data_IF_495698719824
#
_entry.id   IF_495698719824
#
_cell.length_a   1.000
_cell.length_b   1.000
_cell.length_c   1.000
_cell.angle_alpha   90.00
_cell.angle_beta   90.00
_cell.angle_gamma   90.00
#
_symmetry.space_group_name_H-M   'P 1'
#
loop_
_entity.id
_entity.type
_entity.pdbx_description
1 polymer ?
#
# COMPACT_ATOMS: atom_id res chain seq x y z
N UNK A 1 -28.07 -21.38 8.70
CA UNK A 1 -27.53 -20.50 7.84
C UNK A 1 -26.05 -20.49 7.21
N UNK A 2 -25.41 -20.85 6.13
CA UNK A 2 -24.14 -20.96 6.22
C UNK A 2 -24.08 -19.93 5.56
N UNK A 3 -22.83 -19.06 5.76
CA UNK A 3 -22.21 -17.68 5.90
C UNK A 3 -22.02 -17.78 4.51
N UNK A 4 -22.74 -17.29 3.54
CA UNK A 4 -21.74 -17.01 1.82
C UNK A 4 -20.60 -16.26 1.90
N UNK A 5 -19.58 -16.57 2.13
CA UNK A 5 -18.40 -15.87 1.91
C UNK A 5 -18.35 -15.40 0.18
N UNK A 6 -18.26 -14.10 0.32
CA UNK A 6 -18.23 -12.84 -0.61
C UNK A 6 -16.93 -13.33 -1.98
N UNK A 7 -17.11 -14.71 -2.35
CA UNK A 7 -16.18 -15.25 -3.30
C UNK A 7 -16.16 -13.93 -4.80
N UNK A 8 -14.86 -13.45 -5.27
CA UNK A 8 -14.56 -13.23 -6.30
C UNK A 8 -14.22 -13.91 -7.26
N UNK A 9 -15.38 -14.11 -8.02
CA UNK A 9 -14.75 -14.97 -9.44
C UNK A 9 -14.62 -14.43 -10.90
N UNK A 10 -13.53 -14.47 -11.46
CA UNK A 10 -13.28 -14.17 -12.32
C UNK A 10 -14.38 -14.63 -13.58
N UNK A 11 -14.78 -13.21 -14.14
CA UNK A 11 -16.09 -13.27 -15.36
C UNK A 11 -15.81 -14.20 -16.72
N UNK A 12 -14.37 -13.97 -17.17
CA UNK A 12 -14.47 -15.01 -18.05
C UNK A 12 -14.00 -16.41 -17.91
N UNK A 13 -14.07 -16.63 -16.64
CA UNK A 13 -13.76 -18.18 -16.47
C UNK A 13 -15.16 -18.63 -15.40
N UNK A 14 -16.37 -17.78 -15.51
CA UNK A 14 -17.69 -18.18 -15.02
C UNK A 14 -18.02 -18.35 -16.78
N UNK A 15 -17.90 -17.39 -17.82
CA UNK A 15 -18.69 -17.67 -18.75
C UNK A 15 -18.36 -18.58 -19.47
N UNK A 16 -17.08 -19.20 -19.62
CA UNK A 16 -16.50 -20.86 -19.92
C UNK A 16 -17.06 -21.72 -19.40
N UNK A 17 -17.46 -21.40 -18.15
CA UNK A 17 -18.44 -22.83 -17.19
C UNK A 17 -19.88 -22.79 -17.57
N UNK A 18 -19.98 -21.61 -17.53
CA UNK A 18 -21.70 -21.49 -18.47
C UNK A 18 -22.04 -21.79 -19.45
N UNK A 19 -21.54 -21.81 -20.29
CA UNK A 19 -21.06 -22.27 -21.91
C UNK A 19 -21.01 -23.85 -22.07
N UNK A 20 -20.19 -24.34 -20.92
CA UNK A 20 -19.98 -25.77 -21.46
C UNK A 20 -21.09 -26.76 -20.75
N UNK A 21 -21.91 -26.11 -19.60
CA UNK A 21 -22.75 -26.67 -19.20
C UNK A 21 -24.68 -26.29 -19.93
N UNK A 22 -24.41 -25.38 -20.47
CA UNK A 22 -25.68 -25.03 -21.21
C UNK A 22 -26.09 -25.87 -21.93
N UNK A 23 -25.44 -27.06 -22.85
CA UNK A 23 -25.81 -28.22 -23.58
C UNK A 23 -25.95 -29.45 -23.18
N UNK A 24 -25.93 -29.49 -21.19
CA UNK A 24 -25.87 -30.98 -21.12
C UNK A 24 -27.21 -31.04 -20.57
N UNK A 25 -27.80 -31.75 -20.63
CA UNK A 25 -29.20 -32.28 -19.91
C UNK A 25 -28.93 -33.63 -19.10
N UNK A 26 -29.84 -33.65 -17.81
CA UNK A 26 -29.94 -34.70 -16.90
C UNK A 26 -28.12 -33.84 -15.32
N UNK A 27 -28.27 -35.51 -14.74
CA UNK A 27 -27.47 -35.32 -14.29
C UNK A 27 -25.92 -35.61 -14.34
N UNK A 28 -24.41 -34.98 -13.93
CA UNK A 28 -23.62 -35.59 -14.05
C UNK A 28 -23.28 -36.50 -12.82
N UNK A 29 -22.68 -37.64 -13.01
CA UNK A 29 -21.54 -38.25 -12.34
C UNK A 29 -20.51 -37.51 -11.83
N UNK A 30 -19.52 -38.33 -10.90
CA UNK A 30 -18.47 -37.36 -10.50
C UNK A 30 -17.15 -37.21 -11.41
N UNK A 31 -16.80 -38.49 -12.07
CA UNK A 31 -16.29 -38.62 -13.28
C UNK A 31 -16.69 -37.27 -14.75
N UNK A 32 -17.97 -37.37 -15.03
CA UNK A 32 -18.32 -36.63 -15.63
C UNK A 32 -18.25 -34.83 -15.28
N UNK A 33 -18.36 -34.79 -14.40
CA UNK A 33 -17.77 -33.04 -13.95
C UNK A 33 -15.94 -33.10 -13.75
N UNK A 34 -15.61 -34.11 -13.24
CA UNK A 34 -13.57 -33.88 -13.48
C UNK A 34 -13.70 -33.68 -15.09
N UNK A 35 -14.22 -34.58 -15.92
CA UNK A 35 -13.82 -34.86 -17.64
C UNK A 35 -14.39 -33.12 -17.71
N UNK A 36 -15.59 -32.64 -17.28
CA UNK A 36 -15.75 -31.23 -17.82
C UNK A 36 -15.17 -30.12 -17.51
N UNK A 37 -14.48 -30.25 -16.22
CA UNK A 37 -13.63 -29.29 -15.62
C UNK A 37 -12.04 -29.06 -16.35
N UNK A 38 -11.41 -30.55 -16.64
CA UNK A 38 -10.73 -30.57 -17.14
C UNK A 38 -10.61 -30.29 -19.14
N UNK A 39 -11.77 -30.11 -19.73
CA UNK A 39 -11.86 -29.61 -20.96
C UNK A 39 -12.12 -28.41 -21.40
N UNK A 40 -12.79 -27.76 -20.00
CA UNK A 40 -12.94 -26.56 -19.97
C UNK A 40 -11.94 -25.70 -19.95
N UNK A 41 -11.57 -25.44 -19.33
CA UNK A 41 -10.11 -24.48 -18.27
C UNK A 41 -8.57 -24.95 -19.49
N UNK A 42 -9.03 -25.31 -20.07
CA UNK A 42 -7.16 -25.48 -21.41
C UNK A 42 -6.71 -24.27 -21.38
N UNK A 43 -5.46 -24.18 -21.08
CA UNK A 43 -4.87 -22.92 -21.88
C UNK A 43 -5.35 -22.63 -23.15
N UNK A 44 -5.89 -23.65 -23.95
CA UNK A 44 -6.09 -23.22 -25.51
C UNK A 44 -7.21 -22.71 -25.30
N UNK A 45 -8.45 -23.03 -24.80
CA UNK A 45 -9.65 -22.22 -24.99
C UNK A 45 -9.75 -21.33 -24.11
N UNK A 46 -8.91 -21.09 -23.12
CA UNK A 46 -8.87 -19.51 -22.56
C UNK A 46 -8.37 -19.04 -23.15
N UNK A 47 -7.07 -19.14 -24.26
CA UNK A 47 -6.84 -18.10 -24.94
C UNK A 47 -7.88 -17.54 -26.45
N UNK A 48 -8.62 -19.21 -26.46
CA UNK A 48 -8.95 -19.15 -28.08
C UNK A 48 -10.52 -17.72 -27.31
N UNK A 49 -10.96 -17.74 -26.26
CA UNK A 49 -11.83 -17.11 -25.88
C UNK A 49 -12.22 -15.79 -25.80
N UNK A 50 -12.60 -15.33 -25.88
CA UNK A 50 -12.59 -13.54 -26.20
C UNK A 50 -12.96 -12.83 -24.97
N UNK A 51 -13.61 -13.54 -23.93
CA UNK A 51 -13.67 -12.90 -22.57
C UNK A 51 -12.89 -13.68 -21.64
N UNK A 52 -12.04 -14.41 -21.49
CA UNK A 52 -10.94 -15.17 -21.15
C UNK A 52 -9.30 -15.17 -21.24
N UNK A 53 -9.16 -14.49 -22.90
CA UNK A 53 -7.93 -14.29 -23.09
C UNK A 53 -6.74 -13.84 -22.46
N UNK A 54 -7.29 -12.69 -21.69
CA UNK A 54 -6.57 -11.63 -21.19
C UNK A 54 -6.08 -12.40 -19.47
N UNK A 55 -6.99 -13.53 -19.10
CA UNK A 55 -6.34 -14.08 -18.01
C UNK A 55 -5.36 -14.63 -17.99
N UNK A 56 -4.56 -15.15 -19.24
CA UNK A 56 -3.06 -15.80 -19.60
C UNK A 56 -2.17 -14.79 -19.13
N UNK A 57 -2.51 -13.28 -19.87
CA UNK A 57 -2.11 -12.21 -19.97
C UNK A 57 -1.56 -11.40 -18.52
N UNK A 58 -2.52 -11.40 -17.35
CA UNK A 58 -2.80 -10.83 -16.34
C UNK A 58 -1.65 -11.99 -15.25
N UNK A 59 -1.98 -13.32 -16.25
CA UNK A 59 -0.82 -14.57 -14.76
C UNK A 59 0.51 -14.12 -15.57
N UNK A 60 0.91 -13.92 -16.76
CA UNK A 60 2.37 -13.46 -17.54
C UNK A 60 2.86 -12.24 -16.79
N UNK A 61 1.73 -11.07 -16.42
CA UNK A 61 2.14 -10.10 -16.21
C UNK A 61 2.91 -9.99 -14.30
N UNK A 62 1.77 -11.00 -14.20
CA UNK A 62 2.06 -11.23 -12.42
C UNK A 62 3.35 -11.76 -12.10
N UNK A 63 3.41 -12.76 -13.04
CA UNK A 63 5.12 -13.32 -12.75
C UNK A 63 6.04 -12.57 -13.11
N UNK A 64 6.03 -11.83 -14.05
CA UNK A 64 7.01 -10.68 -14.68
C UNK A 64 7.04 -9.90 -13.68
N UNK A 65 6.02 -9.18 -13.39
CA UNK A 65 6.26 -8.76 -11.75
C UNK A 65 6.83 -9.36 -10.63
N UNK A 66 6.54 -10.11 -10.58
CA UNK A 66 7.59 -10.57 -9.28
C UNK A 66 8.57 -11.33 -9.67
N UNK A 67 9.21 -11.51 -11.35
CA UNK A 67 10.54 -11.72 -11.32
C UNK A 67 11.75 -10.60 -11.82
N UNK A 68 10.84 -9.55 -12.08
CA UNK A 68 11.51 -8.17 -12.28
C UNK A 68 11.86 -7.53 -10.74
N UNK A 69 11.49 -7.98 -9.84
CA UNK A 69 12.01 -7.92 -8.22
C UNK A 69 13.31 -8.65 -7.81
N UNK A 70 13.80 -9.68 -8.64
CA UNK A 70 15.03 -10.19 -8.42
C UNK A 70 16.13 -10.21 -9.38
N UNK A 71 15.51 -9.07 -10.16
CA UNK A 71 16.91 -8.44 -11.40
C UNK A 71 17.33 -7.33 -11.11
N UNK A 72 18.61 -6.94 -10.65
CA UNK A 72 19.48 -6.27 -10.70
C UNK A 72 19.49 -5.59 -11.19
N UNK A 73 18.46 -5.72 -12.65
CA UNK A 73 19.59 -4.66 -14.12
C UNK A 73 18.03 -3.74 -14.23
N UNK A 74 17.29 -3.64 -13.98
CA UNK A 74 15.93 -2.84 -13.62
C UNK A 74 16.17 -1.22 -13.19
N UNK A 75 16.23 -0.88 -13.55
CA UNK A 75 16.44 0.67 -13.00
C UNK A 75 15.57 1.15 -11.65
N UNK A 76 16.49 1.37 -10.36
CA UNK A 76 15.35 1.33 -9.53
C UNK A 76 14.38 2.36 -9.31
N UNK A 77 14.40 3.25 -10.29
CA UNK A 77 13.01 4.18 -10.34
C UNK A 77 11.90 3.67 -10.85
N UNK A 78 12.57 2.66 -12.04
CA UNK A 78 11.18 1.68 -12.46
C UNK A 78 11.00 0.64 -12.16
N UNK A 79 11.76 -0.01 -11.18
CA UNK A 79 11.37 -0.84 -10.41
C UNK A 79 10.14 -0.08 -9.57
N UNK A 80 10.54 1.13 -8.55
CA UNK A 80 10.07 1.63 -7.90
C UNK A 80 8.69 2.49 -8.04
N UNK A 81 8.89 2.55 -9.35
CA UNK A 81 7.35 3.13 -9.96
C UNK A 81 6.08 1.88 -10.91
N UNK A 82 6.60 0.64 -10.57
CA UNK A 82 5.91 -0.50 -11.25
C UNK A 82 5.49 -1.38 -9.41
N UNK A 83 6.88 -1.48 -8.75
CA UNK A 83 6.28 -1.70 -7.17
C UNK A 83 5.93 -0.04 -6.53
N UNK A 84 5.13 0.60 -7.28
CA UNK A 84 4.20 1.34 -6.49
C UNK A 84 3.20 0.99 -5.11
N UNK A 85 3.90 1.25 -4.04
CA UNK A 85 3.03 0.60 -2.84
C UNK A 85 2.95 -0.53 -2.20
N UNK A 86 4.24 -0.87 -1.86
CA UNK A 86 4.15 -1.61 -0.36
C UNK A 86 5.29 -0.96 0.92
N UNK A 87 5.71 -0.24 0.55
CA UNK A 87 6.73 0.82 1.70
C UNK A 87 6.42 1.91 1.72
N UNK A 88 5.96 1.92 2.77
CA UNK A 88 5.39 3.17 3.22
C UNK A 88 6.40 3.93 4.53
N UNK A 89 6.79 4.87 4.64
CA UNK A 89 7.70 5.49 5.94
C UNK A 89 6.57 6.59 6.55
N UNK A 90 6.72 6.39 8.25
CA UNK A 90 6.27 7.23 8.73
C UNK A 90 6.77 8.88 8.60
N UNK A 91 5.90 9.52 8.22
CA UNK A 91 6.18 11.31 8.01
C UNK A 91 5.19 12.03 8.88
N UNK A 92 5.84 13.12 9.60
CA UNK A 92 4.48 14.03 10.46
C UNK A 92 4.47 15.28 9.12
N UNK A 93 2.95 15.25 9.15
CA UNK A 93 2.95 16.32 8.49
C UNK A 93 2.93 17.85 9.04
N UNK A 94 3.72 18.68 8.03
CA UNK A 94 3.86 20.00 8.55
C UNK A 94 3.12 21.24 9.60
N UNK A 95 1.66 20.89 9.33
CA UNK A 95 0.71 21.45 10.40
C UNK A 95 0.77 21.15 11.90
N UNK A 96 1.01 19.76 11.37
CA UNK A 96 0.89 18.51 13.30
C UNK A 96 2.45 19.31 13.72
N UNK A 97 3.44 19.53 12.71
CA UNK A 97 4.95 19.64 13.98
C UNK A 97 4.54 20.86 13.84
N UNK A 98 4.41 22.08 13.86
CA UNK A 98 4.34 23.36 13.54
C UNK A 98 3.56 23.48 15.13
N UNK A 99 1.98 23.24 15.03
CA UNK A 99 1.13 22.75 16.37
C UNK A 99 1.98 22.55 17.80
N UNK A 100 2.95 21.28 17.39
CA UNK A 100 3.16 20.79 18.83
C UNK A 100 4.94 20.94 18.50
N UNK A 101 5.25 22.31 18.35
CA UNK A 101 6.84 22.46 18.10
C UNK A 101 7.47 22.03 19.45
N UNK A 102 7.05 23.13 20.34
CA UNK A 102 8.06 22.79 21.84
C UNK A 102 7.82 21.39 22.58
N UNK A 103 6.61 20.39 22.82
CA UNK A 103 6.49 19.42 22.90
C UNK A 103 6.95 18.14 22.64
N UNK A 104 7.38 18.27 21.15
CA UNK A 104 8.18 17.20 20.09
C UNK A 104 9.55 18.17 20.25
N UNK A 105 10.02 18.72 20.72
CA UNK A 105 11.50 19.29 20.97
C UNK A 105 11.69 18.88 22.29
N UNK A 106 11.37 18.75 23.33
CA UNK A 106 11.35 18.45 24.39
C UNK A 106 11.74 17.00 24.61
N UNK A 107 10.83 15.94 24.16
CA UNK A 107 10.75 14.69 23.83
C UNK A 107 11.39 14.48 22.78
N UNK A 108 12.16 15.10 22.24
CA UNK A 108 13.25 14.72 21.09
C UNK A 108 14.54 14.70 22.19
N UNK A 109 14.65 15.89 22.72
CA UNK A 109 16.02 16.00 23.36
C UNK A 109 15.68 14.92 24.73
N UNK A 110 14.83 14.49 25.15
CA UNK A 110 14.62 13.21 26.20
C UNK A 110 14.96 11.99 25.76
N UNK A 111 14.54 11.94 24.09
CA UNK A 111 14.63 10.57 23.72
C UNK A 111 16.75 10.47 23.59
N UNK A 112 17.05 11.69 22.79
CA UNK A 112 18.43 11.61 22.27
C UNK A 112 19.44 11.66 23.51
N UNK A 113 19.17 12.00 24.88
CA UNK A 113 19.70 11.91 25.58
C UNK A 113 19.75 10.30 26.59
N UNK A 114 18.38 9.56 26.57
CA UNK A 114 18.34 8.36 26.78
C UNK A 114 19.35 7.28 25.81
N UNK A 115 19.38 7.47 24.27
CA UNK A 115 20.26 6.81 23.82
C UNK A 115 21.65 7.20 23.46
N UNK A 116 22.02 8.31 23.96
CA UNK A 116 23.46 8.86 25.02
C UNK A 116 23.93 8.04 25.81
N UNK A 117 22.74 6.94 26.41
CA UNK A 117 23.22 6.45 27.73
C UNK A 117 23.63 7.22 29.30
N UNK A 118 22.65 8.35 28.97
CA UNK A 118 22.84 8.75 30.41
C UNK A 118 22.41 8.53 31.69
N UNK A 119 20.84 7.67 31.49
CA UNK A 119 20.15 6.88 33.06
C UNK A 119 19.53 5.71 31.76
N UNK A 120 19.30 4.62 32.55
CA UNK A 120 18.20 3.40 32.14
C UNK A 120 17.62 2.65 32.74
N UNK A 121 17.25 3.52 34.09
CA UNK A 121 16.23 3.16 35.67
C UNK A 121 14.85 2.70 34.39
N UNK A 122 14.42 2.23 35.32
CA UNK A 122 12.56 1.90 35.13
C UNK A 122 11.74 2.87 34.35
N UNK A 123 11.94 3.90 35.17
CA UNK A 123 11.02 5.44 35.19
C UNK A 123 11.34 5.68 33.75
N UNK A 124 12.93 5.33 33.53
CA UNK A 124 13.52 5.94 31.70
C UNK A 124 12.84 5.58 30.72
N UNK A 125 13.30 4.36 31.09
CA UNK A 125 12.29 3.46 30.14
C UNK A 125 11.17 3.19 29.76
N UNK A 126 10.09 3.99 31.09
CA UNK A 126 9.11 3.76 30.44
C UNK A 126 8.33 5.21 30.00
N UNK A 127 8.92 6.22 30.60
CA UNK A 127 9.37 7.59 29.55
C UNK A 127 9.77 7.50 28.14
N UNK A 128 10.75 6.99 27.95
CA UNK A 128 11.35 6.68 26.37
C UNK A 128 10.28 6.13 25.70
N UNK A 129 9.10 4.87 26.24
CA UNK A 129 8.16 4.09 25.30
C UNK A 129 7.08 5.49 25.08
N UNK A 130 6.71 6.10 26.24
CA UNK A 130 5.57 7.03 26.22
C UNK A 130 5.88 8.24 25.68
N UNK A 131 7.16 9.03 25.29
CA UNK A 131 7.63 9.88 24.51
C UNK A 131 7.84 9.06 23.21
N UNK A 132 8.38 7.73 22.87
CA UNK A 132 8.45 7.43 21.22
C UNK A 132 6.66 7.32 20.47
N UNK A 133 5.92 6.46 21.89
CA UNK A 133 4.28 6.36 21.17
C UNK A 133 3.80 8.13 21.05
N UNK A 134 4.41 8.41 21.56
CA UNK A 134 3.78 10.02 21.24
C UNK A 134 4.62 10.17 20.10
N UNK A 135 5.39 10.51 19.67
CA UNK A 135 5.84 10.90 18.32
C UNK A 135 5.35 10.03 17.02
N UNK A 136 4.91 8.84 17.61
CA UNK A 136 4.72 8.15 16.38
C UNK A 136 2.78 8.42 16.03
N UNK A 137 2.30 9.08 17.36
CA UNK A 137 1.15 9.25 16.59
C UNK A 137 0.71 10.07 16.00
N UNK A 138 1.85 11.05 16.56
CA UNK A 138 2.06 12.42 15.08
C UNK A 138 2.29 11.81 13.72
N UNK A 139 2.52 11.38 13.66
CA UNK A 139 3.19 10.68 12.44
C UNK A 139 2.21 10.00 11.22
N UNK A 140 1.87 10.12 10.23
CA UNK A 140 1.07 9.46 9.08
C UNK A 140 2.23 8.73 7.87
N UNK A 141 1.78 7.23 7.76
CA UNK A 141 2.48 6.60 7.16
C UNK A 141 2.17 6.77 5.50
N UNK A 142 3.17 7.34 4.84
CA UNK A 142 3.18 7.83 3.34
C UNK A 142 4.21 7.39 2.77
N UNK A 143 3.69 6.71 1.75
CA UNK A 143 3.92 5.91 0.56
C UNK A 143 5.67 6.63 -0.14
N UNK A 144 6.62 5.58 -0.07
CA UNK A 144 8.29 6.38 -0.19
C UNK A 144 8.01 7.54 -1.81
N UNK A 145 7.68 6.95 -2.66
CA UNK A 145 7.86 7.64 -4.01
C UNK A 145 7.36 9.36 -3.81
N UNK A 146 5.96 8.83 -2.94
CA UNK A 146 5.83 10.51 -2.47
C UNK A 146 6.89 11.31 -1.39
N UNK A 147 7.21 10.69 -0.74
CA UNK A 147 8.27 11.36 0.22
C UNK A 147 9.73 11.70 -0.37
N UNK A 148 10.50 10.82 -1.16
CA UNK A 148 11.57 10.98 -1.91
C UNK A 148 11.80 12.31 -2.69
N UNK A 149 10.85 12.61 -2.78
CA UNK A 149 10.85 14.30 -3.72
C UNK A 149 11.53 15.28 -2.85
N UNK A 150 12.66 16.06 -3.27
CA UNK A 150 13.38 16.94 -2.61
C UNK A 150 12.13 18.22 -1.94
N UNK A 151 11.55 18.31 -2.98
CA UNK A 151 10.90 19.74 -2.65
C UNK A 151 9.53 18.92 -1.51
N UNK A 152 9.22 18.01 -1.30
CA UNK A 152 8.34 17.39 -0.51
C UNK A 152 8.62 16.79 1.29
N UNK A 153 10.00 17.47 1.45
CA UNK A 153 10.89 16.98 2.75
C UNK A 153 11.02 18.64 3.37
N UNK A 154 10.44 19.33 4.70
CA UNK A 154 10.45 20.45 4.98
C UNK A 154 11.78 20.03 5.67
N UNK A 155 12.18 19.22 6.50
CA UNK A 155 13.00 18.76 7.47
C UNK A 155 12.96 17.61 7.86
N UNK A 156 14.28 17.19 8.27
CA UNK A 156 14.73 15.88 8.48
C UNK A 156 15.13 15.72 10.24
N UNK A 157 14.47 15.42 11.10
CA UNK A 157 15.16 15.39 13.01
C UNK A 157 15.41 13.98 12.69
N UNK A 158 16.49 13.51 13.50
CA UNK A 158 16.83 12.47 14.32
C UNK A 158 16.61 12.54 15.66
N UNK A 159 16.43 11.51 16.11
CA UNK A 159 15.86 10.87 17.46
C UNK A 159 16.38 9.74 17.48
N UNK A 160 18.10 9.57 17.96
CA UNK A 160 18.66 8.93 18.44
C UNK A 160 19.42 7.67 17.36
N UNK A 161 18.51 6.68 16.94
CA UNK A 161 19.25 6.23 15.30
C UNK A 161 18.05 6.09 14.26
N UNK A 162 17.10 7.21 14.57
CA UNK A 162 15.93 6.93 13.34
C UNK A 162 15.85 8.21 13.11
N UNK A 163 15.30 8.27 11.36
CA UNK A 163 15.53 9.66 10.84
C UNK A 163 13.09 9.94 11.25
N UNK A 164 12.89 11.00 11.91
CA UNK A 164 11.40 11.44 11.45
C UNK A 164 11.66 12.68 10.22
N UNK A 165 11.00 12.71 9.47
CA UNK A 165 10.49 13.51 7.89
C UNK A 165 9.54 14.26 8.24
N UNK A 166 10.07 15.49 8.16
CA UNK A 166 8.76 16.64 8.12
C UNK A 166 8.42 16.76 6.45
N UNK A 167 7.23 16.59 6.36
CA UNK A 167 6.60 17.13 5.22
C UNK A 167 6.46 18.19 4.95
N UNK A 168 6.19 18.80 3.70
CA UNK A 168 6.61 20.32 2.92
C UNK A 168 4.84 21.06 3.31
N UNK A 169 4.68 22.19 3.52
CA UNK A 169 3.73 22.48 4.10
C UNK A 169 2.75 22.79 2.25
N UNK A 170 3.36 22.18 1.24
CA UNK A 170 1.90 21.29 0.36
C UNK A 170 1.37 20.29 0.83
N UNK A 171 1.49 19.85 1.83
CA UNK A 171 0.48 19.14 2.40
C UNK A 171 -0.34 18.95 3.35
N UNK A 172 -1.64 18.71 2.71
CA UNK A 172 -2.83 19.22 3.80
C UNK A 172 -2.97 18.41 4.74
N UNK A 173 -3.20 18.36 5.72
CA UNK A 173 -3.28 17.01 6.90
C UNK A 173 -4.56 17.71 7.84
N UNK A 174 -5.64 16.64 7.69
CA UNK A 174 -6.77 17.09 9.06
C UNK A 174 -6.37 15.37 9.94
N UNK A 175 -7.08 15.35 11.20
CA UNK A 175 -6.98 13.90 11.63
C UNK A 175 -8.42 13.46 11.28
N UNK A 176 -9.55 13.65 10.81
CA UNK A 176 -10.70 13.12 10.41
C UNK A 176 -10.45 12.92 8.36
N UNK A 177 -9.61 13.15 7.74
CA UNK A 177 -9.25 12.86 6.50
C UNK A 177 -7.82 12.28 5.94
N UNK A 178 -6.85 12.62 7.29
CA UNK A 178 -5.95 12.24 6.73
C UNK A 178 -4.86 13.16 6.05
N UNK A 179 -4.02 12.65 4.76
CA UNK A 179 -3.17 13.60 4.35
C UNK A 179 -3.44 13.74 3.25
N UNK A 180 -3.72 15.02 2.74
CA UNK A 180 -3.97 15.12 0.91
C UNK A 180 -2.78 14.99 0.49
N UNK A 181 -2.75 14.44 -0.64
CA UNK A 181 -1.67 14.12 -1.37
C UNK A 181 -1.61 15.15 -3.16
N UNK A 182 -2.80 16.48 -2.29
CA UNK A 182 -3.14 17.02 -3.98
C UNK A 182 -2.15 18.62 -3.18
N UNK A 183 -0.64 18.71 -3.53
CA UNK A 183 -0.11 20.17 -3.65
C UNK A 183 -1.06 20.79 -4.34
N UNK A 184 -1.60 21.79 -3.41
CA UNK A 184 -2.45 22.74 -4.23
C UNK A 184 -2.52 22.92 -5.62
N UNK A 185 -3.65 21.94 -6.14
CA UNK A 185 -3.84 22.61 -7.23
C UNK A 185 -5.14 23.47 -7.05
N UNK A 186 -5.23 25.05 -6.64
CA UNK A 186 -5.88 25.69 -6.68
C UNK A 186 -7.66 25.16 -6.71
N UNK A 187 -8.15 25.00 -6.07
CA UNK A 187 -9.77 24.72 -6.37
C UNK A 187 -10.70 26.39 -7.14
N UNK A 188 -9.48 25.93 -8.55
CA UNK A 188 -10.43 26.93 -10.00
C UNK A 188 -10.60 25.71 -10.55
N UNK A 189 -11.83 24.82 -10.49
CA UNK A 189 -12.56 24.09 -11.56
C UNK A 189 -13.96 23.61 -11.17
N UNK A 190 -14.46 24.23 -10.10
CA UNK A 190 -15.91 24.22 -9.86
C UNK A 190 -17.20 24.75 -9.96
N UNK A 191 -16.98 25.72 -11.29
CA UNK A 191 -17.43 25.95 -11.82
C UNK A 191 -17.34 25.99 -13.27
N UNK A 192 -17.59 24.89 -14.05
CA UNK A 192 -18.67 24.87 -15.24
C UNK A 192 -20.14 24.29 -15.71
N UNK A 193 -21.05 24.66 -15.92
CA UNK A 193 -22.17 24.44 -15.60
C UNK A 193 -22.32 23.42 -17.54
#
# INVERSE_FOLDING_TARGET
IHGGGRTVVHYGMYKLSKNAINNIDGYLSEEEKIDLINNVYTTKKIKESDVANDYIEEVKNTISYLESGADDAIDRRSVMKKFRDIDSIQCMPYSVYESNRMSIKDKISFLNDYYKGKNKSKDYLDKKIEYSNYLDQLTVAVPTYIVYEVENIYKVIEVGKRNIIILSKGFNYSFDKGLSLSKNIDDEDSNVW
#
